data_IF_498233938827
#
_entry.id   IF_498233938827
#
_cell.length_a   1.000
_cell.length_b   1.000
_cell.length_c   1.000
_cell.angle_alpha   90.00
_cell.angle_beta   90.00
_cell.angle_gamma   90.00
#
_symmetry.space_group_name_H-M   'P 1'
#
loop_
_entity.id
_entity.type
_entity.pdbx_description
1 polymer ?
#
# COMPACT_ATOMS: atom_id res chain seq x y z
N UNK A 1 57.50 2.24 -32.80
CA UNK A 1 56.94 1.01 -31.91
C UNK A 1 58.02 1.65 -30.43
N UNK A 2 56.67 2.13 -29.85
CA UNK A 2 57.06 2.65 -28.23
C UNK A 2 56.03 1.90 -27.12
N UNK A 3 56.91 1.45 -26.35
CA UNK A 3 56.32 0.83 -24.98
C UNK A 3 56.48 1.37 -24.28
N UNK A 4 54.83 1.00 -23.21
CA UNK A 4 54.96 1.54 -21.76
C UNK A 4 53.48 0.40 -21.48
N UNK A 5 53.97 -0.47 -20.90
CA UNK A 5 53.79 -0.17 -19.71
C UNK A 5 52.30 0.02 -18.29
N UNK A 6 51.55 -1.23 -18.31
CA UNK A 6 50.86 -0.94 -16.88
C UNK A 6 50.95 -2.26 -16.18
N UNK A 7 50.67 -1.74 -14.85
CA UNK A 7 51.65 -2.78 -13.75
C UNK A 7 50.04 -3.13 -13.02
N UNK A 8 50.70 -4.70 -12.73
CA UNK A 8 49.83 -5.15 -11.84
C UNK A 8 48.95 -4.25 -10.78
N UNK A 9 47.55 -4.61 -10.61
CA UNK A 9 47.34 -4.50 -9.05
C UNK A 9 47.03 -5.45 -8.52
N UNK A 10 47.05 -6.78 -7.43
CA UNK A 10 46.30 -7.42 -7.17
C UNK A 10 45.52 -7.21 -6.12
N UNK A 11 43.91 -7.12 -5.90
CA UNK A 11 43.81 -6.94 -4.77
C UNK A 11 42.60 -8.16 -4.08
N UNK A 12 43.23 -9.31 -3.10
CA UNK A 12 43.01 -10.51 -2.90
C UNK A 12 41.67 -9.88 -1.83
N UNK A 13 40.36 -10.37 -1.97
CA UNK A 13 39.77 -10.51 -0.89
C UNK A 13 38.97 -11.84 -0.76
N UNK A 14 39.16 -13.02 0.12
CA UNK A 14 39.31 -14.04 0.72
C UNK A 14 38.42 -13.33 1.65
N UNK A 15 36.66 -13.28 1.85
CA UNK A 15 35.98 -13.60 3.45
C UNK A 15 35.82 -15.28 3.37
N UNK A 16 36.42 -15.80 4.70
CA UNK A 16 35.87 -16.93 4.70
C UNK A 16 34.73 -16.81 5.41
N UNK A 17 34.00 -17.81 4.10
CA UNK A 17 32.59 -18.98 4.84
C UNK A 17 33.06 -19.67 5.81
N UNK A 18 33.38 -18.72 7.23
CA UNK A 18 33.28 -20.16 8.52
C UNK A 18 32.13 -20.74 8.41
N UNK A 19 32.08 -21.87 8.75
CA UNK A 19 31.06 -22.93 9.21
C UNK A 19 29.42 -22.66 9.97
N UNK A 20 28.68 -22.44 9.58
CA UNK A 20 27.43 -22.96 9.79
C UNK A 20 27.72 -24.43 10.72
N UNK A 21 28.41 -25.00 11.84
CA UNK A 21 27.85 -25.75 13.09
C UNK A 21 26.81 -25.85 13.47
N UNK A 22 26.58 -26.94 12.56
CA UNK A 22 24.76 -27.21 13.25
C UNK A 22 25.23 -28.05 15.08
N UNK A 23 24.69 -27.04 16.07
CA UNK A 23 24.51 -27.78 17.12
C UNK A 23 23.30 -27.04 17.91
N UNK A 24 22.33 -28.30 18.37
CA UNK A 24 21.06 -28.06 18.54
C UNK A 24 19.91 -27.20 18.17
N UNK A 25 18.93 -27.61 17.20
CA UNK A 25 17.70 -28.13 17.25
C UNK A 25 16.58 -27.27 17.91
N UNK A 26 16.78 -25.64 17.94
CA UNK A 26 16.28 -25.19 17.53
C UNK A 26 16.46 -23.63 17.31
N UNK A 27 15.13 -23.46 16.42
CA UNK A 27 15.37 -22.63 15.45
C UNK A 27 14.86 -20.99 16.04
N UNK A 28 15.45 -20.89 16.73
CA UNK A 28 15.70 -18.91 17.23
C UNK A 28 15.39 -18.24 15.71
N UNK A 29 14.08 -18.11 15.84
CA UNK A 29 14.61 -16.90 14.51
C UNK A 29 15.33 -15.42 14.84
N UNK A 30 16.70 -15.62 14.03
CA UNK A 30 17.75 -14.62 14.28
C UNK A 30 17.14 -13.17 14.65
N UNK A 31 17.33 -12.64 15.35
CA UNK A 31 17.10 -10.92 15.82
C UNK A 31 17.25 -10.64 14.74
N UNK A 32 16.31 -10.01 14.22
CA UNK A 32 16.39 -8.93 12.96
C UNK A 32 16.40 -7.74 13.95
N UNK A 33 17.64 -7.18 14.50
CA UNK A 33 18.05 -5.90 14.58
C UNK A 33 17.33 -4.85 13.24
N UNK A 34 15.84 -4.50 13.80
CA UNK A 34 14.92 -3.27 13.02
C UNK A 34 16.20 -2.33 12.83
N UNK A 35 17.08 -2.26 11.67
CA UNK A 35 17.28 -0.87 11.69
C UNK A 35 17.07 0.56 12.40
N UNK A 36 17.59 0.73 13.44
CA UNK A 36 17.06 2.34 14.18
C UNK A 36 17.35 3.24 13.42
N UNK A 37 16.45 3.40 12.11
CA UNK A 37 16.16 5.01 11.66
C UNK A 37 17.13 5.93 12.49
N UNK A 38 17.98 6.15 11.95
CA UNK A 38 18.42 7.55 13.07
C UNK A 38 17.00 8.77 13.19
N UNK A 39 16.60 8.52 14.75
CA UNK A 39 15.65 9.88 14.69
C UNK A 39 16.14 10.98 13.92
N UNK A 40 15.39 11.74 13.31
CA UNK A 40 15.50 12.87 12.88
C UNK A 40 14.53 13.50 13.72
N UNK A 41 15.54 14.43 14.95
CA UNK A 41 15.26 15.55 15.47
C UNK A 41 14.29 16.49 15.02
N UNK A 42 12.90 16.00 14.46
CA UNK A 42 11.95 17.17 14.69
C UNK A 42 12.20 18.42 15.69
N UNK A 43 12.63 19.46 15.49
CA UNK A 43 11.95 20.82 16.36
C UNK A 43 10.82 20.43 16.94
N UNK A 44 10.69 20.87 18.68
CA UNK A 44 9.24 20.84 18.53
C UNK A 44 8.53 21.48 18.61
N UNK A 45 7.97 21.55 17.17
CA UNK A 45 6.67 22.33 16.77
C UNK A 45 5.88 22.27 17.44
N UNK A 46 4.98 23.78 17.71
CA UNK A 46 4.08 24.12 18.34
C UNK A 46 2.87 22.97 17.54
N UNK A 47 1.98 22.69 17.87
CA UNK A 47 0.73 21.65 17.52
C UNK A 47 0.57 21.36 16.04
N UNK A 48 1.31 20.95 15.33
CA UNK A 48 1.63 20.18 13.85
C UNK A 48 0.05 20.00 13.51
N UNK A 49 -0.39 21.44 12.43
CA UNK A 49 -1.52 21.09 11.58
C UNK A 49 -1.35 21.26 10.37
N UNK A 50 -1.81 20.54 9.29
CA UNK A 50 -2.07 20.69 8.19
C UNK A 50 -2.76 21.88 7.77
N UNK A 51 -2.27 22.57 6.51
CA UNK A 51 -2.88 23.77 5.91
C UNK A 51 -4.32 23.65 5.67
N UNK A 52 -5.12 24.39 5.55
CA UNK A 52 -7.10 23.97 5.11
C UNK A 52 -6.83 23.75 3.66
N UNK A 53 -5.62 24.01 2.76
CA UNK A 53 -5.67 23.37 1.62
C UNK A 53 -5.37 22.12 1.49
N UNK A 54 -4.45 21.52 2.25
CA UNK A 54 -3.94 19.97 2.74
C UNK A 54 -5.18 19.55 3.21
N UNK A 55 -5.51 20.08 4.11
CA UNK A 55 -7.01 19.38 4.80
C UNK A 55 -7.89 19.03 3.63
N UNK A 56 -7.77 20.38 2.96
CA UNK A 56 -9.70 20.35 2.12
C UNK A 56 -9.07 18.97 0.61
N UNK A 57 -8.33 18.92 0.58
CA UNK A 57 -7.47 18.28 -0.19
C UNK A 57 -7.74 16.76 0.00
N UNK A 58 -7.06 16.45 1.13
CA UNK A 58 -7.31 15.00 1.30
C UNK A 58 -8.79 14.73 1.89
N UNK A 59 -9.45 15.75 2.09
CA UNK A 59 -11.29 15.42 2.48
C UNK A 59 -11.86 15.10 1.26
N UNK A 60 -11.60 15.88 0.27
CA UNK A 60 -12.02 15.47 -1.05
C UNK A 60 -11.38 13.76 -1.56
N UNK A 61 -9.94 14.28 -1.63
CA UNK A 61 -9.82 12.83 -2.17
C UNK A 61 -9.79 11.35 -1.61
N UNK A 62 -9.76 11.39 -0.01
CA UNK A 62 -9.97 10.28 0.86
C UNK A 62 -11.74 9.93 0.65
N UNK A 63 -12.65 10.19 -0.54
CA UNK A 63 -14.03 9.82 -0.30
C UNK A 63 -14.23 9.68 -1.86
N UNK A 64 -13.40 10.22 -2.81
CA UNK A 64 -13.60 9.61 -4.19
C UNK A 64 -12.99 8.14 -4.08
N UNK A 65 -13.74 8.09 -5.20
CA UNK A 65 -13.15 6.72 -6.07
C UNK A 65 -12.49 6.92 -7.24
N UNK A 66 -11.26 6.91 -7.65
CA UNK A 66 -10.27 6.98 -8.95
C UNK A 66 -10.97 6.33 -10.06
N UNK A 67 -10.75 6.97 -11.24
CA UNK A 67 -11.38 6.25 -12.21
C UNK A 67 -10.42 5.46 -13.03
N UNK A 68 -10.38 3.99 -13.57
CA UNK A 68 -9.61 2.81 -14.06
C UNK A 68 -8.81 3.29 -14.81
N UNK A 69 -9.20 3.86 -15.21
CA UNK A 69 -7.75 4.67 -16.00
C UNK A 69 -6.64 5.81 -16.07
N UNK A 70 -6.75 6.03 -14.93
CA UNK A 70 -6.26 6.97 -14.09
C UNK A 70 -5.14 5.79 -13.01
N UNK A 71 -5.75 4.51 -12.71
CA UNK A 71 -5.24 3.78 -11.65
C UNK A 71 -4.44 3.08 -12.47
N UNK A 72 -4.87 2.69 -14.10
CA UNK A 72 -3.71 1.91 -14.87
C UNK A 72 -2.73 3.16 -15.19
N UNK A 73 -2.75 4.01 -15.50
CA UNK A 73 -2.01 4.99 -15.71
C UNK A 73 -0.77 5.07 -14.64
N UNK A 74 -1.29 5.81 -13.06
CA UNK A 74 -0.63 5.25 -12.46
C UNK A 74 0.39 4.32 -12.01
N UNK A 75 0.06 2.78 -12.17
CA UNK A 75 0.38 1.49 -12.84
C UNK A 75 1.35 1.28 -13.50
N UNK A 76 1.23 2.16 -15.03
CA UNK A 76 2.18 2.10 -16.22
C UNK A 76 3.36 2.80 -15.43
N UNK A 77 3.36 4.06 -15.05
CA UNK A 77 4.52 5.33 -14.85
C UNK A 77 5.28 4.63 -13.41
N UNK A 78 4.64 4.45 -12.29
CA UNK A 78 4.99 3.95 -10.87
C UNK A 78 4.54 2.89 -10.92
N UNK A 79 4.99 1.17 -11.50
CA UNK A 79 5.13 0.07 -11.47
C UNK A 79 5.57 -0.80 -9.93
N UNK A 80 4.77 -1.34 -9.42
CA UNK A 80 4.93 -1.80 -8.10
C UNK A 80 6.81 -2.36 -8.44
N UNK A 81 7.18 -2.46 -7.54
CA UNK A 81 8.64 -2.52 -7.76
C UNK A 81 8.50 -3.92 -7.15
N UNK A 82 9.44 -4.95 -8.17
CA UNK A 82 9.59 -6.14 -8.02
C UNK A 82 10.62 -6.79 -6.81
N UNK A 83 9.84 -7.33 -5.79
CA UNK A 83 10.82 -8.15 -4.59
C UNK A 83 11.74 -9.05 -5.52
N UNK A 84 12.85 -9.47 -4.42
CA UNK A 84 13.79 -10.57 -5.44
C UNK A 84 12.71 -12.02 -5.73
N UNK A 85 13.60 -13.04 -6.41
CA UNK A 85 12.05 -13.98 -7.32
C UNK A 85 12.30 -14.54 -6.29
N UNK A 86 12.45 -14.55 -4.68
CA UNK A 86 12.33 -15.58 -3.68
C UNK A 86 11.27 -14.75 -2.86
N UNK A 87 10.56 -13.94 -3.00
CA UNK A 87 9.45 -12.90 -2.09
C UNK A 87 8.25 -12.47 -2.57
N UNK A 88 7.15 -13.43 -2.96
CA UNK A 88 6.07 -12.56 -3.49
C UNK A 88 5.71 -11.27 -2.49
N UNK A 89 5.03 -10.40 -3.18
CA UNK A 89 4.62 -9.01 -1.98
C UNK A 89 3.03 -9.60 -1.48
N UNK A 90 2.23 -10.53 -2.48
CA UNK A 90 1.32 -11.16 -1.82
C UNK A 90 1.61 -12.80 -1.51
N UNK A 91 1.12 -13.18 -0.18
CA UNK A 91 1.12 -14.71 -0.49
C UNK A 91 0.00 -15.28 -1.33
N UNK A 92 0.28 -16.19 -2.43
CA UNK A 92 -1.04 -16.89 -2.98
C UNK A 92 -1.40 -18.09 -2.20
N UNK A 93 -2.78 -18.06 -1.91
CA UNK A 93 -3.42 -19.31 -1.05
C UNK A 93 -2.99 -20.88 -1.76
N UNK A 94 -2.55 -21.77 -1.65
CA UNK A 94 -2.45 -22.57 -2.02
C UNK A 94 -3.53 -23.20 -2.90
N UNK A 95 -3.40 -23.82 -4.27
CA UNK A 95 -4.44 -24.34 -5.09
C UNK A 95 -5.45 -25.82 -4.13
N UNK A 96 -4.70 -26.23 -3.39
CA UNK A 96 -5.55 -27.05 -2.92
C UNK A 96 -6.41 -26.30 -1.75
N UNK A 97 -6.11 -25.42 -1.42
CA UNK A 97 -6.94 -24.93 0.12
C UNK A 97 -7.86 -24.13 -1.04
N UNK A 98 -7.94 -23.15 -2.22
CA UNK A 98 -8.62 -23.06 -2.60
C UNK A 98 -9.71 -24.17 -3.26
N UNK A 99 -9.44 -25.08 -3.73
CA UNK A 99 -10.54 -25.86 -4.20
C UNK A 99 -11.02 -26.69 -2.90
N UNK A 100 -10.32 -26.59 -1.39
CA UNK A 100 -11.36 -27.39 -0.45
C UNK A 100 -12.03 -26.09 0.05
N UNK A 101 -11.86 -24.83 0.12
CA UNK A 101 -12.76 -23.56 0.22
C UNK A 101 -13.72 -23.63 -0.85
N UNK A 102 -13.58 -23.92 -1.86
CA UNK A 102 -14.09 -23.82 -3.18
C UNK A 102 -15.57 -24.83 -3.35
N UNK A 103 -15.52 -26.08 -3.11
CA UNK A 103 -16.23 -27.38 -2.63
C UNK A 103 -17.16 -27.19 -1.87
N UNK A 104 -16.70 -25.84 -0.70
CA UNK A 104 -18.23 -25.87 -0.02
C UNK A 104 -18.38 -24.51 -0.52
N UNK A 105 -19.98 -24.78 -0.91
CA UNK A 105 -20.71 -23.64 -1.93
C UNK A 105 -21.30 -22.85 -0.17
N UNK A 106 -21.20 -22.80 0.84
CA UNK A 106 -22.09 -22.14 1.65
C UNK A 106 -20.81 -21.70 2.43
N UNK A 107 -19.94 -21.38 1.91
CA UNK A 107 -18.57 -20.93 2.87
C UNK A 107 -19.02 -19.38 2.57
N UNK A 108 -19.10 -18.59 4.16
CA UNK A 108 -19.04 -17.26 4.19
C UNK A 108 -17.86 -16.96 3.63
N UNK A 109 -16.89 -17.27 3.93
CA UNK A 109 -15.02 -16.95 3.74
C UNK A 109 -14.78 -16.73 2.55
N UNK A 110 -15.99 -17.52 1.32
CA UNK A 110 -15.37 -16.75 -0.09
C UNK A 110 -14.95 -15.59 -0.27
N UNK A 111 -16.32 -14.81 0.15
CA UNK A 111 -16.43 -13.33 -0.26
C UNK A 111 -15.19 -12.64 0.36
N UNK A 112 -14.92 -13.33 1.59
CA UNK A 112 -13.86 -12.61 2.34
C UNK A 112 -12.78 -12.62 2.02
N UNK A 113 -12.12 -13.91 1.35
CA UNK A 113 -10.47 -13.57 0.71
C UNK A 113 -10.84 -13.06 -0.32
N UNK A 114 -11.32 -12.88 -1.14
CA UNK A 114 -11.66 -12.07 -2.40
C UNK A 114 -11.45 -10.47 -1.95
N UNK A 115 -12.33 -10.08 -0.92
CA UNK A 115 -12.05 -8.76 -0.57
C UNK A 115 -10.89 -8.09 -0.08
N UNK A 116 -10.14 -9.15 1.01
CA UNK A 116 -9.06 -9.15 1.54
C UNK A 116 -7.80 -9.01 0.84
N UNK A 117 -8.01 -9.90 -0.39
CA UNK A 117 -7.06 -9.80 -1.48
C UNK A 117 -7.38 -8.29 -2.04
N UNK A 118 -8.26 -7.99 -2.55
CA UNK A 118 -8.25 -6.66 -3.06
C UNK A 118 -8.13 -5.70 -2.78
N UNK A 119 -8.18 -5.57 -1.10
CA UNK A 119 -7.32 -4.56 -0.43
C UNK A 119 -6.33 -4.68 0.07
N UNK A 120 -5.48 -5.78 0.31
CA UNK A 120 -4.15 -6.03 -0.47
C UNK A 120 -3.34 -5.39 -1.64
N UNK A 121 -4.21 -5.73 -2.79
CA UNK A 121 -3.88 -4.70 -4.29
C UNK A 121 -3.90 -3.48 -3.98
N UNK A 122 -4.81 -3.14 -3.28
CA UNK A 122 -5.00 -1.28 -3.39
C UNK A 122 -3.75 -0.54 -2.35
N UNK A 123 -3.28 -1.46 -1.18
CA UNK A 123 -2.62 -0.71 -0.41
C UNK A 123 -1.08 -0.74 -0.87
N UNK A 124 -0.76 -2.26 -1.95
CA UNK A 124 0.13 -2.03 -2.79
C UNK A 124 0.33 -1.16 -3.84
N UNK A 125 -0.65 -1.04 -4.23
CA UNK A 125 -0.62 0.04 -5.85
C UNK A 125 -0.13 1.66 -4.82
N UNK A 126 -0.29 1.86 -3.66
CA UNK A 126 0.74 2.92 -3.25
C UNK A 126 2.25 2.97 -3.23
N UNK A 127 2.40 1.56 -3.54
CA UNK A 127 4.40 1.80 -2.91
C UNK A 127 5.10 1.52 -4.18
N UNK A 128 4.44 1.72 -5.62
CA UNK A 128 4.78 2.22 -6.81
C UNK A 128 4.81 4.27 -6.74
N UNK A 129 4.61 4.47 -6.40
CA UNK A 129 4.78 6.31 -6.33
C UNK A 129 5.18 6.72 -4.99
N UNK A 130 5.31 5.86 -3.92
CA UNK A 130 6.19 6.10 -2.59
C UNK A 130 7.49 5.97 -3.00
N UNK A 131 7.88 4.96 -3.52
CA UNK A 131 9.27 4.45 -4.06
C UNK A 131 9.52 5.60 -4.84
N UNK A 132 8.82 5.82 -5.77
CA UNK A 132 9.26 7.08 -6.68
C UNK A 132 9.73 8.34 -6.11
N UNK A 133 8.94 8.77 -4.89
CA UNK A 133 9.32 9.43 -3.91
C UNK A 133 10.48 9.27 -2.88
N UNK A 134 10.85 7.91 -2.62
CA UNK A 134 11.57 7.84 -1.93
C UNK A 134 12.91 8.14 -2.55
N UNK A 135 13.15 7.22 -3.65
CA UNK A 135 14.25 7.86 -4.67
C UNK A 135 14.31 8.90 -5.13
N UNK A 136 13.51 9.71 -5.14
CA UNK A 136 13.66 11.10 -5.33
C UNK A 136 14.83 11.41 -4.22
N UNK A 137 14.06 12.00 -3.03
CA UNK A 137 14.85 11.64 -1.70
C UNK A 137 16.28 11.38 -1.35
N UNK A 138 16.27 9.97 -1.47
CA UNK A 138 17.51 9.03 -1.92
C UNK A 138 18.69 9.81 -2.57
N UNK A 139 18.21 10.37 -4.28
CA UNK A 139 19.20 10.38 -4.99
C UNK A 139 19.49 12.19 -5.11
N UNK A 140 18.73 13.06 -4.14
CA UNK A 140 18.71 13.88 -3.48
C UNK A 140 19.55 14.24 -2.49
N UNK A 141 19.70 13.24 -1.64
CA UNK A 141 20.41 12.79 -0.43
C UNK A 141 21.75 12.75 -0.78
N UNK A 142 22.07 11.32 -1.53
CA UNK A 142 23.26 11.14 -2.30
C UNK A 142 24.30 12.37 -2.67
N UNK A 143 23.32 12.73 -3.77
CA UNK A 143 24.37 13.88 -4.89
C UNK A 143 24.25 15.34 -3.98
N UNK A 144 23.80 15.38 -2.81
CA UNK A 144 23.72 16.83 -2.03
C UNK A 144 22.83 18.12 -2.90
N UNK A 145 21.84 17.50 -3.88
CA UNK A 145 21.42 18.42 -4.28
C UNK A 145 19.44 18.23 -3.38
N UNK A 146 19.07 19.35 -4.23
CA UNK A 146 17.14 19.68 -3.95
C UNK A 146 16.21 18.58 -4.67
N UNK A 147 15.56 18.08 -3.80
CA UNK A 147 14.26 17.33 -4.90
C UNK A 147 13.12 18.54 -5.32
N UNK A 148 13.38 18.17 -6.46
CA UNK A 148 12.15 18.97 -7.54
C UNK A 148 11.11 19.15 -6.23
N UNK A 149 10.57 20.34 -6.17
CA UNK A 149 9.06 20.60 -4.82
C UNK A 149 7.90 20.07 -5.69
N UNK A 150 8.16 20.49 -7.53
CA UNK A 150 6.91 20.49 -8.21
C UNK A 150 6.32 18.80 -8.76
N UNK A 151 7.59 17.99 -8.69
CA UNK A 151 7.41 16.65 -8.76
C UNK A 151 7.17 15.91 -7.58
N UNK A 152 7.57 16.30 -6.39
CA UNK A 152 7.34 15.83 -5.10
C UNK A 152 5.94 16.13 -4.55
N UNK A 153 5.69 16.74 -5.11
CA UNK A 153 4.17 17.38 -5.09
C UNK A 153 2.94 16.60 -5.82
N UNK A 154 3.50 16.17 -6.95
CA UNK A 154 2.73 15.65 -8.01
C UNK A 154 2.49 14.21 -7.57
N UNK A 155 3.90 13.13 -6.78
CA UNK A 155 3.63 11.76 -6.28
C UNK A 155 2.95 12.02 -5.16
N UNK A 156 3.12 12.60 -4.48
CA UNK A 156 2.40 12.72 -2.41
C UNK A 156 0.88 12.91 -3.05
N UNK A 157 0.74 13.94 -4.19
CA UNK A 157 -0.75 13.79 -4.53
C UNK A 157 -1.37 12.53 -5.16
N UNK A 158 -0.40 11.77 -6.01
CA UNK A 158 -0.46 10.67 -6.19
C UNK A 158 -0.93 9.57 -5.40
N UNK A 159 -0.10 9.97 -4.52
CA UNK A 159 -0.06 8.49 -3.06
C UNK A 159 -1.25 8.67 -2.52
N UNK A 160 -1.52 10.17 -1.71
CA UNK A 160 -2.74 10.64 -1.12
C UNK A 160 -3.95 10.29 -2.12
N UNK A 161 -4.27 10.60 -3.35
CA UNK A 161 -5.09 9.96 -4.18
C UNK A 161 -5.74 8.65 -4.14
N UNK A 162 -4.78 7.63 -4.35
CA UNK A 162 -4.65 6.23 -4.11
C UNK A 162 -5.29 5.73 -3.09
N UNK A 163 -4.42 6.61 -1.96
CA UNK A 163 -5.28 5.81 -0.45
C UNK A 163 -6.44 6.59 -0.53
N UNK A 164 -7.00 7.63 -0.73
CA UNK A 164 -8.41 7.61 -0.60
C UNK A 164 -9.23 6.82 -1.39
N UNK A 165 -8.72 6.13 -2.17
CA UNK A 165 -9.46 5.12 -3.05
C UNK A 165 -9.63 4.09 -2.50
N UNK A 166 -8.25 3.61 -2.04
CA UNK A 166 -8.57 2.61 -1.38
C UNK A 166 -9.40 2.78 0.09
N UNK A 167 -9.32 3.58 0.78
CA UNK A 167 -9.96 3.69 2.16
C UNK A 167 -11.57 3.98 1.38
N UNK A 168 -11.76 4.51 0.25
CA UNK A 168 -13.04 4.45 -0.31
C UNK A 168 -13.77 3.36 -0.58
N UNK A 169 -13.27 2.06 -1.50
CA UNK A 169 -12.67 0.73 -1.66
C UNK A 169 -13.07 -0.47 -0.48
N UNK A 170 -12.82 0.05 1.02
CA UNK A 170 -12.91 -0.45 2.14
C UNK A 170 -14.01 0.22 2.52
N UNK A 171 -14.35 1.33 2.63
CA UNK A 171 -15.39 1.56 3.12
C UNK A 171 -16.87 1.00 2.69
N UNK A 172 -16.72 0.81 1.14
CA UNK A 172 -17.85 0.03 0.19
C UNK A 172 -17.83 -1.04 0.90
N UNK A 173 -16.55 -1.96 0.82
CA UNK A 173 -17.06 -3.16 1.33
C UNK A 173 -17.47 -3.65 2.64
N UNK A 174 -17.09 -2.78 3.64
CA UNK A 174 -18.01 -2.77 4.72
C UNK A 174 -19.02 -2.72 5.03
N UNK A 175 -19.69 -1.83 4.23
CA UNK A 175 -21.13 -1.14 4.17
C UNK A 175 -21.59 -2.40 2.81
N UNK A 176 -21.13 -3.14 2.55
CA UNK A 176 -21.35 -4.49 1.69
C UNK A 176 -21.91 -5.73 2.96
N UNK A 177 -20.81 -5.53 3.52
CA UNK A 177 -20.87 -6.62 4.95
C UNK A 177 -21.50 -6.17 5.80
N UNK A 178 -21.71 -5.45 6.15
CA UNK A 178 -23.06 -4.54 7.13
C UNK A 178 -24.68 -4.87 6.45
N UNK A 179 -24.54 -4.70 5.31
CA UNK A 179 -25.95 -4.41 4.97
C UNK A 179 -26.36 -6.04 4.39
N UNK A 180 -25.37 -7.32 4.06
CA UNK A 180 -25.70 -8.34 3.70
C UNK A 180 -26.22 -8.87 5.07
N UNK A 181 -25.71 -8.72 6.18
CA UNK A 181 -26.19 -8.69 7.49
C UNK A 181 -27.66 -8.76 8.10
N UNK A 182 -27.82 -7.65 7.35
CA UNK A 182 -28.88 -6.65 7.69
C UNK A 182 -30.06 -7.82 6.84
N UNK A 183 -30.22 -7.42 5.89
CA UNK A 183 -30.99 -7.75 4.38
C UNK A 183 -29.59 -8.13 3.00
N UNK A 184 -29.98 -9.19 2.39
CA UNK A 184 -28.90 -9.25 1.51
C UNK A 184 -29.85 -8.19 0.05
N UNK A 185 -30.94 -7.97 0.13
CA UNK A 185 -31.60 -7.06 -1.16
C UNK A 185 -31.09 -6.18 -0.64
N UNK A 186 -30.34 -5.46 0.16
CA UNK A 186 -29.74 -4.06 0.57
C UNK A 186 -28.35 -3.76 0.27
N UNK A 187 -27.41 -4.65 -0.08
CA UNK A 187 -26.24 -4.94 -0.88
C UNK A 187 -26.38 -4.02 -1.93
N UNK A 188 -26.55 -3.61 -2.71
CA UNK A 188 -26.55 -2.80 -4.04
C UNK A 188 -26.61 -1.33 -3.77
N UNK A 189 -27.18 -0.90 -2.46
CA UNK A 189 -26.94 0.42 -1.81
C UNK A 189 -25.38 0.38 -1.34
N UNK A 190 -24.68 -0.71 -1.01
CA UNK A 190 -23.61 0.20 -0.55
C UNK A 190 -22.33 0.50 -1.39
N UNK A 191 -23.29 1.01 -3.07
CA UNK A 191 -22.16 1.15 -4.14
C UNK A 191 -22.70 2.17 -4.38
N UNK A 192 -23.94 2.48 -4.37
CA UNK A 192 -24.95 3.71 -4.45
C UNK A 192 -24.58 4.84 -3.96
N UNK A 193 -23.90 5.04 -2.50
CA UNK A 193 -24.00 5.88 -1.79
C UNK A 193 -22.51 6.53 -2.15
N UNK A 194 -22.31 7.47 -1.77
CA UNK A 194 -20.85 8.19 -1.54
C UNK A 194 -20.33 7.66 -0.34
N UNK A 195 -18.75 7.87 -0.26
CA UNK A 195 -18.23 7.50 0.58
C UNK A 195 -18.36 8.04 2.12
N UNK A 196 -17.88 7.91 3.36
CA UNK A 196 -18.13 7.94 4.81
C UNK A 196 -18.72 9.62 4.56
N UNK A 197 -19.69 9.96 5.27
CA UNK A 197 -20.33 10.96 5.76
C UNK A 197 -19.11 12.26 6.34
N UNK A 198 -19.54 13.29 5.94
CA UNK A 198 -19.36 14.84 6.44
C UNK A 198 -18.34 14.76 8.16
N UNK A 199 -19.40 14.13 8.67
CA UNK A 199 -19.83 13.65 10.14
C UNK A 199 -18.90 12.39 10.44
N UNK A 200 -18.24 11.76 9.62
CA UNK A 200 -17.98 10.29 10.38
C UNK A 200 -19.01 8.94 10.02
N UNK A 201 -20.30 9.18 9.33
CA UNK A 201 -21.12 8.23 9.48
C UNK A 201 -20.83 6.84 7.86
N UNK A 202 -20.65 5.59 8.55
CA UNK A 202 -20.37 5.21 7.75
C UNK A 202 -21.68 4.77 6.26
N UNK A 203 -22.62 5.13 6.67
CA UNK A 203 -23.85 5.30 6.14
C UNK A 203 -24.14 6.92 5.78
N UNK A 204 -24.52 7.81 4.28
CA UNK A 204 -25.08 8.89 4.67
C UNK A 204 -25.92 9.39 5.02
N UNK A 205 -26.31 10.94 4.81
CA UNK A 205 -27.98 10.96 5.32
C UNK A 205 -28.59 10.87 4.43
N UNK A 206 -28.24 10.11 2.68
CA UNK A 206 -29.06 9.50 1.82
C UNK A 206 -29.48 7.99 2.26
N UNK A 207 -28.73 7.46 3.16
CA UNK A 207 -29.17 6.15 3.18
C UNK A 207 -30.49 5.71 4.39
N UNK A 208 -30.52 6.86 5.26
CA UNK A 208 -31.66 7.02 6.35
C UNK A 208 -32.74 7.20 5.40
N UNK A 209 -32.78 8.32 4.48
CA UNK A 209 -34.09 8.88 3.19
C UNK A 209 -34.77 7.49 2.22
N UNK A 210 -33.29 6.50 1.76
CA UNK A 210 -33.84 4.98 0.86
C UNK A 210 -34.28 4.42 2.24
N UNK A 211 -34.15 4.45 3.00
CA UNK A 211 -34.68 3.26 3.99
C UNK A 211 -35.79 3.57 4.76
N UNK A 212 -36.46 4.77 4.73
CA UNK A 212 -37.63 5.16 5.01
C UNK A 212 -38.78 4.99 3.81
N UNK A 213 -37.93 4.62 2.73
CA UNK A 213 -39.31 5.21 1.52
C UNK A 213 -39.47 3.29 1.17
N UNK A 214 -38.97 2.70 2.59
CA UNK A 214 -39.51 1.05 1.87
C UNK A 214 -38.36 0.61 0.67
N UNK A 215 -37.60 -0.34 1.07
CA UNK A 215 -36.97 -1.18 0.16
C UNK A 215 -38.16 -2.90 -0.39
#
# INVERSE_FOLDING_TARGET
MLVHNEAQQKGNIRRGIQGLQTQNGQCRPAGRQYARFPLIKHPPSPEWAPSLHITDYIAFWLRRQIPKEVRSRVRSECPRPSLSDKVAMNPELDAKVVVFISKNSKDPRKGLDKGLKSWQDWLLNLIGPLTKTFEMAEEAYLNETSVDPKELHQWAQTTLSLLGNANTALSNERRKHILHNIDLKLIALASKEGGPSRQGHLFGDYFSKDMARGF
#
